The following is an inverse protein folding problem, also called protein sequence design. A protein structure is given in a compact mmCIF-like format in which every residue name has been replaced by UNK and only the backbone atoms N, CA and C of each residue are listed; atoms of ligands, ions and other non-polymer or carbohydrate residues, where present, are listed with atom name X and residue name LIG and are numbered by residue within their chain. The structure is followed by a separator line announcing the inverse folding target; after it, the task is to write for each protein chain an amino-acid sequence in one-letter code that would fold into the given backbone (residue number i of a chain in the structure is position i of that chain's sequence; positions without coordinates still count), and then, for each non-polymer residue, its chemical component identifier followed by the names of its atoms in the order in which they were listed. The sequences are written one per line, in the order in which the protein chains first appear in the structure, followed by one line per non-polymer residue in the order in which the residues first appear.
data_IF_006712145854
#
_entry.id   IF_006712145854
#
_cell.length_a   1.000
_cell.length_b   1.000
_cell.length_c   1.000
_cell.angle_alpha   90.00
_cell.angle_beta   90.00
_cell.angle_gamma   90.00
#
_symmetry.space_group_name_H-M   'P 1'
#
loop_
_entity.id
_entity.type
_entity.pdbx_description
1 polymer ?
#
# COMPACT_ATOMS: atom_id res chain seq x y z
N UNK A 1 -14.79 -6.31 -36.92
CA UNK A 1 -13.78 -5.44 -36.18
C UNK A 1 -12.64 -6.44 -35.42
N UNK A 2 -11.24 -6.79 -36.11
CA UNK A 2 -10.43 -7.25 -35.87
C UNK A 2 -9.47 -6.86 -34.78
N UNK A 3 -9.93 -7.25 -33.40
CA UNK A 3 -9.21 -7.21 -31.51
C UNK A 3 -7.98 -7.73 -31.58
N UNK A 4 -6.90 -6.66 -32.09
CA UNK A 4 -5.80 -7.54 -31.53
C UNK A 4 -5.88 -7.89 -30.33
N UNK A 5 -5.34 -9.25 -29.83
CA UNK A 5 -5.02 -9.54 -28.48
C UNK A 5 -3.75 -9.29 -27.64
N UNK A 6 -2.76 -9.08 -28.80
CA UNK A 6 -1.46 -8.71 -28.08
C UNK A 6 -0.73 -7.48 -29.19
N UNK A 7 0.57 -6.77 -28.37
CA UNK A 7 0.96 -5.71 -29.06
C UNK A 7 1.39 -5.81 -30.18
N UNK A 8 1.26 -4.99 -31.19
CA UNK A 8 1.65 -4.95 -32.72
C UNK A 8 1.61 -3.72 -33.23
N UNK A 9 3.12 -3.99 -33.80
CA UNK A 9 3.40 -2.68 -34.54
C UNK A 9 2.97 -2.83 -36.23
N UNK A 10 2.80 -1.69 -36.86
CA UNK A 10 2.71 -1.98 -38.30
C UNK A 10 3.31 -0.98 -39.12
N UNK A 11 3.56 -1.03 -40.45
CA UNK A 11 4.03 0.40 -40.68
C UNK A 11 2.67 0.28 -42.14
N UNK A 12 2.26 1.65 -42.12
CA UNK A 12 1.02 1.77 -42.99
C UNK A 12 1.60 2.14 -44.48
N UNK A 13 0.95 1.87 -45.20
CA UNK A 13 1.70 2.25 -46.56
C UNK A 13 1.91 3.38 -47.27
N UNK A 14 1.88 4.61 -46.39
CA UNK A 14 2.17 5.93 -46.06
C UNK A 14 3.16 6.16 -45.26
N UNK A 15 3.96 4.98 -44.98
CA UNK A 15 5.33 4.98 -44.15
C UNK A 15 4.91 5.66 -42.58
N UNK A 16 3.92 5.97 -42.29
CA UNK A 16 3.14 6.10 -40.87
C UNK A 16 3.77 4.95 -39.94
N UNK A 17 4.03 4.83 -39.02
CA UNK A 17 3.95 3.41 -37.62
C UNK A 17 3.21 3.85 -36.86
N UNK A 18 1.94 2.82 -37.04
CA UNK A 18 1.09 2.48 -35.75
C UNK A 18 1.32 1.62 -35.12
N UNK A 19 1.31 1.61 -33.64
CA UNK A 19 1.27 0.98 -32.86
C UNK A 19 0.18 0.77 -31.73
N UNK A 20 -0.61 -0.52 -31.91
CA UNK A 20 -1.35 -1.29 -31.01
C UNK A 20 -0.69 -1.60 -29.50
N UNK A 21 -0.97 -0.88 -28.04
CA UNK A 21 -0.48 -2.04 -27.11
C UNK A 21 -1.44 -1.78 -26.46
N UNK A 22 -2.81 -3.26 -26.23
CA UNK A 22 -3.60 -3.79 -25.10
C UNK A 22 -3.41 -3.45 -23.71
N UNK A 23 -4.14 -2.74 -22.70
CA UNK A 23 -3.70 -2.63 -21.62
C UNK A 23 -3.34 -4.50 -21.42
N UNK A 24 -2.34 -5.12 -20.50
CA UNK A 24 -2.43 -6.66 -19.65
C UNK A 24 -3.19 -6.22 -18.73
N UNK A 25 -4.34 -7.77 -18.95
CA UNK A 25 -4.79 -8.26 -17.71
C UNK A 25 -3.61 -8.54 -16.39
N UNK A 26 -4.09 -8.57 -15.45
CA UNK A 26 -3.33 -9.44 -14.32
C UNK A 26 -3.93 -10.78 -14.09
N UNK A 27 -2.92 -11.96 -14.33
CA UNK A 27 -3.74 -13.21 -14.18
C UNK A 27 -4.04 -13.51 -12.87
N UNK A 28 -5.50 -14.43 -12.64
CA UNK A 28 -5.83 -14.50 -11.49
C UNK A 28 -5.12 -15.34 -10.51
N UNK A 29 -4.15 -16.39 -11.30
CA UNK A 29 -3.13 -17.85 -10.93
C UNK A 29 -2.40 -16.91 -10.38
N UNK A 30 -2.25 -15.15 -10.31
CA UNK A 30 -0.72 -14.92 -9.80
C UNK A 30 -0.85 -13.83 -8.44
N UNK A 31 -2.53 -14.17 -8.31
CA UNK A 31 -3.27 -13.32 -6.96
C UNK A 31 -2.89 -14.50 -5.89
N UNK A 32 -3.26 -13.46 -4.49
CA UNK A 32 -2.85 -14.57 -3.55
C UNK A 32 -4.19 -14.21 -3.00
N UNK A 33 -4.88 -15.52 -1.86
CA UNK A 33 -6.32 -15.21 -1.41
C UNK A 33 -5.69 -14.22 0.05
N UNK A 34 -7.33 -13.40 -0.16
CA UNK A 34 -6.91 -12.55 1.30
C UNK A 34 -7.50 -13.30 2.37
N UNK A 35 -6.55 -13.49 3.43
CA UNK A 35 -7.23 -14.23 4.68
C UNK A 35 -8.08 -14.05 5.49
N UNK A 36 -9.64 -14.14 5.38
CA UNK A 36 -10.25 -13.15 6.06
C UNK A 36 -10.34 -13.62 7.75
N UNK A 37 -10.03 -14.73 8.05
CA UNK A 37 -10.00 -14.83 9.72
C UNK A 37 -8.76 -14.35 10.22
N UNK A 38 -7.92 -14.28 9.35
CA UNK A 38 -6.40 -13.01 9.69
C UNK A 38 -7.37 -11.19 9.85
N UNK A 39 -8.04 -11.06 9.07
CA UNK A 39 -8.93 -9.63 8.99
C UNK A 39 -9.48 -9.58 10.43
N UNK A 40 -10.61 -10.67 9.91
CA UNK A 40 -11.82 -11.05 11.36
C UNK A 40 -11.15 -10.82 12.72
N UNK A 41 -9.74 -11.82 12.95
CA UNK A 41 -8.99 -11.93 14.51
C UNK A 41 -8.70 -10.25 14.53
N UNK A 42 -7.91 -9.50 13.38
CA UNK A 42 -7.64 -8.29 13.65
C UNK A 42 -8.62 -7.30 13.98
N UNK A 43 -10.24 -7.41 13.57
CA UNK A 43 -11.49 -6.40 13.33
C UNK A 43 -11.93 -6.80 14.68
N UNK A 44 -12.04 -8.19 15.59
CA UNK A 44 -13.11 -8.70 16.47
C UNK A 44 -12.34 -8.85 17.50
N UNK A 45 -11.51 -7.87 17.84
CA UNK A 45 -10.41 -7.33 19.39
C UNK A 45 -11.15 -6.48 19.94
N UNK A 46 -12.67 -7.18 20.23
CA UNK A 46 -13.83 -5.79 20.97
C UNK A 46 -13.78 -4.48 20.39
N UNK A 47 -15.24 -3.89 21.10
CA UNK A 47 -15.17 -2.47 20.49
C UNK A 47 -13.95 -1.91 20.47
N UNK A 48 -13.08 -1.68 18.75
CA UNK A 48 -12.33 -1.42 18.28
C UNK A 48 -11.68 0.67 18.86
N UNK A 49 -13.29 0.46 18.66
CA UNK A 49 -13.25 2.43 19.55
C UNK A 49 -12.98 2.55 20.90
N UNK A 50 -13.22 1.40 22.12
CA UNK A 50 -13.17 1.46 23.36
C UNK A 50 -11.81 1.29 23.51
N UNK A 51 -11.19 0.12 22.72
CA UNK A 51 -9.93 -0.23 23.31
C UNK A 51 -8.66 0.54 22.80
N UNK A 52 -8.84 0.92 21.60
CA UNK A 52 -7.76 1.88 21.44
C UNK A 52 -8.02 3.76 21.70
N UNK A 53 -9.21 4.36 22.10
CA UNK A 53 -9.45 5.27 23.02
C UNK A 53 -9.12 4.85 24.47
N UNK A 54 -8.84 3.59 25.15
CA UNK A 54 -8.15 3.31 26.48
C UNK A 54 -6.52 3.23 26.23
N UNK A 55 -6.11 2.85 25.16
CA UNK A 55 -4.70 3.01 25.11
C UNK A 55 -4.10 3.81 24.69
N UNK A 56 -4.96 5.01 24.35
CA UNK A 56 -4.66 6.68 23.56
C UNK A 56 -4.63 7.07 25.00
N UNK A 57 -6.09 6.88 26.18
CA UNK A 57 -5.91 7.73 27.16
C UNK A 57 -5.04 6.76 28.16
N UNK A 58 -4.10 5.73 28.14
CA UNK A 58 -3.24 5.19 28.89
C UNK A 58 -1.55 5.97 28.56
N UNK A 59 -1.63 6.28 27.18
CA UNK A 59 -0.35 7.11 26.49
C UNK A 59 -0.20 8.52 26.65
N UNK A 60 -1.91 9.01 27.48
CA UNK A 60 -1.75 10.73 27.16
C UNK A 60 -1.49 11.24 28.29
N UNK A 61 0.04 11.25 28.80
CA UNK A 61 0.76 12.21 29.28
C UNK A 61 2.17 11.84 28.48
N UNK A 62 2.41 11.31 27.87
CA UNK A 62 4.47 10.90 27.40
C UNK A 62 4.61 11.63 25.76
N UNK A 63 3.40 10.97 24.77
CA UNK A 63 3.28 10.99 23.85
C UNK A 63 3.09 12.41 22.96
N UNK A 64 2.21 13.07 23.66
CA UNK A 64 1.37 14.45 23.41
C UNK A 64 2.25 15.51 22.89
N UNK A 65 3.26 15.94 23.45
CA UNK A 65 4.16 16.92 23.92
C UNK A 65 5.14 16.73 22.33
N UNK A 66 5.70 15.41 22.28
CA UNK A 66 7.68 15.14 21.40
C UNK A 66 6.87 14.16 20.61
N UNK A 67 5.71 13.45 20.53
CA UNK A 67 5.33 12.25 19.40
C UNK A 67 6.13 11.28 19.71
N UNK A 68 6.31 9.98 18.97
CA UNK A 68 6.99 9.12 19.47
C UNK A 68 8.41 8.84 18.95
N UNK A 69 9.18 8.23 19.54
CA UNK A 69 10.50 8.47 19.91
C UNK A 69 11.33 7.97 18.33
N UNK A 70 11.87 8.71 17.67
CA UNK A 70 12.84 8.03 16.44
C UNK A 70 13.72 7.02 16.40
N UNK A 71 13.64 6.60 17.76
CA UNK A 71 13.69 4.68 17.80
C UNK A 71 12.78 4.10 17.03
N UNK A 72 11.47 4.52 17.28
CA UNK A 72 10.33 3.67 16.93
C UNK A 72 9.83 3.97 15.42
N UNK A 73 9.72 5.13 15.15
CA UNK A 73 10.29 6.03 13.54
C UNK A 73 10.94 5.12 12.71
N UNK A 74 12.15 5.02 13.09
CA UNK A 74 13.27 4.29 12.42
C UNK A 74 13.15 2.48 12.16
N UNK A 75 12.68 1.78 13.34
CA UNK A 75 11.69 0.65 13.05
C UNK A 75 11.01 0.18 12.25
N UNK A 76 9.75 1.08 12.32
CA UNK A 76 8.30 1.46 11.62
C UNK A 76 8.37 1.26 9.75
N UNK A 77 9.65 2.51 9.75
CA UNK A 77 9.95 3.53 8.23
C UNK A 77 11.05 2.92 7.85
N UNK A 78 11.59 2.07 8.18
CA UNK A 78 13.51 1.50 8.62
C UNK A 78 13.93 2.95 7.33
N UNK A 79 14.63 3.91 8.18
CA UNK A 79 15.09 5.24 7.93
C UNK A 79 16.11 5.92 8.94
N UNK A 80 16.89 6.57 8.17
CA UNK A 80 17.78 6.74 8.87
C UNK A 80 17.47 7.68 9.90
N UNK A 81 18.56 7.97 10.95
CA UNK A 81 18.49 8.22 12.59
C UNK A 81 18.82 10.19 12.44
N UNK A 82 18.98 10.54 11.26
CA UNK A 82 18.71 11.82 11.29
C UNK A 82 17.16 12.58 10.65
N UNK A 83 16.53 11.43 10.24
CA UNK A 83 15.81 12.09 9.52
C UNK A 83 14.47 12.60 9.89
N UNK A 84 14.01 12.00 11.19
CA UNK A 84 13.32 12.79 11.79
C UNK A 84 14.07 13.53 13.46
N UNK A 85 15.26 14.29 13.31
CA UNK A 85 15.58 15.15 13.63
C UNK A 85 15.38 16.84 13.09
N UNK A 86 14.33 17.62 13.66
CA UNK A 86 14.55 19.08 13.74
C UNK A 86 15.42 20.21 13.40
N UNK A 87 15.93 20.58 12.57
CA UNK A 87 16.58 21.32 11.63
C UNK A 87 17.28 22.87 12.66
#
# INVERSE_FOLDING_TARGET
LWCFSQPQTVVCQNGVIACWHPEKSFPYEHSKSIDLEEEEKQACSGSVLSRETEQIAELHGSLSLTGPPNSMLREIFYTGKHEWKTR
#
